data_IF_325490859609
#
_entry.id   IF_325490859609
#
_cell.length_a   1.000
_cell.length_b   1.000
_cell.length_c   1.000
_cell.angle_alpha   90.00
_cell.angle_beta   90.00
_cell.angle_gamma   90.00
#
_symmetry.space_group_name_H-M   'P 1'
#
loop_
_entity.id
_entity.type
_entity.pdbx_description
1 polymer ?
#
# COMPACT_ATOMS: atom_id res chain seq x y z
N UNK A 1 61.28 -29.23 -23.25
CA UNK A 1 60.52 -30.05 -23.90
C UNK A 1 61.12 -30.52 -25.08
N UNK A 2 61.39 -31.81 -25.16
CA UNK A 2 62.29 -32.69 -26.28
C UNK A 2 62.10 -32.32 -27.31
N UNK A 3 62.84 -31.85 -28.29
CA UNK A 3 62.12 -31.44 -29.69
C UNK A 3 62.52 -33.22 -30.32
N UNK A 4 61.76 -33.29 -30.96
CA UNK A 4 61.14 -34.44 -31.47
C UNK A 4 61.56 -34.01 -33.27
N UNK A 5 62.78 -34.51 -33.50
CA UNK A 5 63.11 -34.67 -34.80
C UNK A 5 62.08 -34.64 -35.85
N UNK A 6 61.04 -33.92 -36.41
CA UNK A 6 60.08 -34.10 -37.52
C UNK A 6 60.57 -34.51 -38.84
N UNK A 7 61.75 -34.55 -39.34
CA UNK A 7 62.06 -35.11 -40.42
C UNK A 7 62.39 -36.44 -39.97
N UNK A 8 62.51 -37.42 -39.01
CA UNK A 8 62.39 -38.58 -38.66
C UNK A 8 60.79 -39.06 -39.49
N UNK A 9 60.06 -38.63 -39.12
CA UNK A 9 58.26 -38.58 -38.96
C UNK A 9 58.26 -38.64 -40.53
N UNK A 10 58.66 -37.35 -40.95
CA UNK A 10 59.11 -36.89 -42.52
C UNK A 10 59.20 -38.04 -43.38
N UNK A 11 60.61 -38.76 -43.18
CA UNK A 11 61.22 -39.54 -44.14
C UNK A 11 60.61 -41.51 -44.04
N UNK A 12 60.07 -41.31 -42.85
CA UNK A 12 59.32 -42.71 -43.00
C UNK A 12 57.89 -42.45 -43.73
N UNK A 13 57.25 -41.68 -44.08
CA UNK A 13 56.33 -41.17 -43.97
C UNK A 13 56.20 -41.18 -45.80
N UNK A 14 57.57 -40.50 -46.38
CA UNK A 14 57.99 -41.07 -48.24
C UNK A 14 58.53 -42.08 -47.94
N UNK A 15 58.86 -42.63 -47.59
CA UNK A 15 59.30 -44.21 -47.95
C UNK A 15 58.21 -45.45 -47.50
N UNK A 16 57.31 -45.05 -47.08
CA UNK A 16 56.17 -45.68 -46.72
C UNK A 16 55.67 -46.52 -47.94
N UNK A 17 55.25 -48.00 -48.27
CA UNK A 17 54.48 -48.41 -49.51
C UNK A 17 53.38 -48.50 -49.87
N UNK A 18 52.34 -48.14 -48.51
CA UNK A 18 51.20 -48.48 -48.42
C UNK A 18 50.33 -47.47 -47.44
N UNK A 19 49.21 -46.61 -47.03
CA UNK A 19 48.75 -45.78 -46.67
C UNK A 19 49.09 -46.06 -45.31
N UNK A 20 49.46 -45.09 -43.88
CA UNK A 20 49.60 -45.30 -42.79
C UNK A 20 48.48 -45.33 -42.17
N UNK A 21 47.84 -45.94 -41.45
CA UNK A 21 46.85 -46.32 -40.18
C UNK A 21 47.05 -45.89 -38.91
N UNK A 22 45.97 -45.45 -37.94
CA UNK A 22 45.93 -44.73 -36.68
C UNK A 22 47.11 -46.06 -35.84
N UNK A 23 46.93 -47.50 -35.97
CA UNK A 23 47.63 -48.65 -35.54
C UNK A 23 48.99 -48.88 -35.82
N UNK A 24 49.62 -47.84 -37.07
CA UNK A 24 50.95 -48.17 -37.44
C UNK A 24 51.45 -47.52 -36.73
N UNK A 25 53.09 -47.60 -36.81
CA UNK A 25 53.91 -46.99 -35.44
C UNK A 25 55.09 -46.25 -36.14
N UNK A 26 55.69 -45.46 -35.82
CA UNK A 26 56.43 -44.69 -35.68
C UNK A 26 57.61 -44.64 -34.85
N UNK A 27 58.74 -45.00 -35.98
CA UNK A 27 59.86 -44.75 -34.36
C UNK A 27 60.69 -43.01 -34.56
N UNK A 28 60.44 -42.97 -33.30
CA UNK A 28 61.03 -41.42 -33.45
C UNK A 28 62.42 -41.64 -32.15
N UNK A 29 63.71 -40.79 -32.44
CA UNK A 29 64.24 -40.41 -32.06
C UNK A 29 64.29 -38.97 -30.50
N UNK A 30 64.36 -39.46 -29.54
CA UNK A 30 64.36 -38.39 -28.73
C UNK A 30 65.97 -38.05 -28.58
N UNK A 31 66.12 -37.11 -27.56
CA UNK A 31 67.22 -36.11 -27.86
C UNK A 31 68.73 -36.66 -27.13
N UNK A 32 68.33 -37.87 -26.19
CA UNK A 32 69.55 -38.68 -25.59
C UNK A 32 69.88 -39.62 -27.10
N UNK A 33 69.27 -39.67 -28.07
CA UNK A 33 69.69 -40.98 -29.16
C UNK A 33 68.65 -41.79 -29.05
N UNK A 34 68.49 -42.13 -27.93
CA UNK A 34 67.39 -43.74 -28.07
C UNK A 34 65.99 -43.35 -28.68
N UNK A 35 65.91 -44.59 -29.04
CA UNK A 35 64.71 -44.68 -30.24
C UNK A 35 63.31 -45.02 -29.01
N UNK A 36 62.19 -44.35 -28.96
CA UNK A 36 60.87 -44.82 -28.91
C UNK A 36 59.92 -45.33 -30.12
N UNK A 37 59.19 -46.12 -29.92
CA UNK A 37 58.07 -46.48 -31.04
C UNK A 37 56.46 -45.96 -30.59
N UNK A 38 56.26 -45.20 -31.24
CA UNK A 38 54.83 -44.39 -30.84
C UNK A 38 53.95 -44.62 -31.83
N UNK A 39 52.78 -44.66 -31.49
CA UNK A 39 51.23 -44.92 -32.07
C UNK A 39 51.29 -44.12 -33.70
N UNK A 40 50.63 -44.22 -34.69
CA UNK A 40 50.50 -42.87 -35.54
C UNK A 40 49.84 -41.93 -35.12
N UNK A 41 48.63 -42.37 -34.66
CA UNK A 41 47.53 -41.56 -33.81
C UNK A 41 48.24 -40.30 -32.99
N UNK A 42 49.25 -40.66 -32.07
CA UNK A 42 50.12 -39.75 -31.60
C UNK A 42 51.37 -39.06 -31.98
N UNK A 43 51.89 -39.68 -33.16
CA UNK A 43 52.40 -38.60 -34.00
C UNK A 43 51.67 -37.96 -34.78
N UNK A 44 50.07 -38.02 -35.49
CA UNK A 44 49.41 -37.29 -36.03
C UNK A 44 48.79 -35.90 -34.99
N UNK A 45 48.52 -36.60 -33.80
CA UNK A 45 47.84 -35.13 -32.83
C UNK A 45 49.29 -34.51 -32.47
N UNK A 46 50.56 -34.86 -32.01
CA UNK A 46 51.73 -34.20 -32.14
C UNK A 46 52.15 -32.91 -33.02
N UNK A 47 52.45 -33.48 -34.65
CA UNK A 47 52.05 -33.02 -35.65
C UNK A 47 51.01 -31.24 -35.69
N UNK A 48 49.83 -32.30 -35.44
CA UNK A 48 48.72 -31.08 -35.58
C UNK A 48 48.74 -30.33 -34.04
N UNK A 49 48.89 -30.25 -33.02
CA UNK A 49 49.58 -29.29 -32.16
C UNK A 49 50.61 -28.44 -32.41
N UNK A 50 51.73 -29.17 -32.92
CA UNK A 50 52.86 -28.52 -33.36
C UNK A 50 52.60 -27.24 -34.72
N UNK A 51 51.73 -27.82 -35.31
CA UNK A 51 51.30 -26.83 -36.35
C UNK A 51 50.50 -25.93 -36.57
N UNK A 52 50.13 -25.40 -35.39
CA UNK A 52 48.96 -24.78 -35.43
C UNK A 52 49.26 -23.04 -35.96
N UNK A 53 48.78 -22.81 -37.04
CA UNK A 53 48.69 -21.07 -37.92
C UNK A 53 48.30 -20.37 -36.60
N UNK A 54 48.61 -19.01 -36.28
CA UNK A 54 48.23 -17.99 -35.42
C UNK A 54 48.32 -16.68 -36.03
N UNK A 55 48.13 -15.30 -35.73
CA UNK A 55 48.61 -14.19 -35.94
C UNK A 55 49.11 -13.28 -34.86
N UNK A 56 50.16 -12.85 -35.13
CA UNK A 56 51.22 -12.62 -34.58
C UNK A 56 50.77 -10.94 -33.73
N UNK A 57 51.96 -10.31 -33.04
CA UNK A 57 51.34 -8.82 -32.49
C UNK A 57 51.53 -7.82 -33.59
N UNK A 58 52.38 -8.43 -34.68
CA UNK A 58 52.39 -7.47 -35.83
C UNK A 58 51.73 -7.64 -37.21
N UNK A 59 50.29 -8.71 -36.69
CA UNK A 59 49.42 -8.86 -37.52
C UNK A 59 49.67 -9.71 -38.80
N UNK A 60 50.77 -10.82 -38.60
CA UNK A 60 51.46 -11.45 -39.59
C UNK A 60 50.89 -13.38 -39.06
N UNK A 61 50.91 -13.61 -39.96
CA UNK A 61 50.60 -15.36 -39.59
C UNK A 61 51.91 -15.76 -39.12
N UNK A 62 51.77 -16.63 -38.25
CA UNK A 62 52.69 -17.43 -38.06
C UNK A 62 52.94 -19.00 -37.59
N UNK A 63 53.40 -20.10 -37.22
CA UNK A 63 53.01 -21.45 -37.15
C UNK A 63 54.79 -21.24 -35.92
N UNK A 64 54.16 -21.78 -34.77
CA UNK A 64 55.28 -22.30 -33.69
C UNK A 64 55.48 -21.11 -33.27
N UNK A 65 55.69 -20.14 -33.12
CA UNK A 65 56.10 -18.55 -33.18
C UNK A 65 56.90 -18.31 -34.05
N UNK A 66 57.44 -19.36 -34.76
CA UNK A 66 57.74 -18.11 -36.48
C UNK A 66 56.88 -17.21 -37.02
N UNK A 67 57.61 -15.97 -37.53
CA UNK A 67 56.60 -14.91 -37.99
C UNK A 67 56.96 -15.57 -39.58
N UNK A 68 55.94 -15.60 -40.59
CA UNK A 68 56.25 -16.20 -41.85
C UNK A 68 56.31 -14.88 -42.47
N UNK A 69 56.29 -13.65 -42.28
CA UNK A 69 55.96 -12.73 -43.26
C UNK A 69 54.94 -12.33 -44.01
N UNK A 70 53.95 -13.08 -43.71
CA UNK A 70 52.67 -12.72 -44.77
C UNK A 70 51.62 -12.03 -43.78
N UNK A 71 50.94 -11.20 -44.04
CA UNK A 71 50.50 -10.12 -43.35
C UNK A 71 48.78 -10.80 -43.01
N UNK A 72 47.65 -11.47 -42.07
CA UNK A 72 47.21 -11.63 -42.05
C UNK A 72 45.81 -10.42 -42.52
N UNK A 73 45.61 -9.98 -43.58
CA UNK A 73 44.67 -9.29 -44.20
C UNK A 73 43.21 -9.72 -44.44
N UNK A 74 42.68 -9.57 -43.07
CA UNK A 74 40.80 -9.91 -43.33
C UNK A 74 39.93 -8.65 -43.55
N UNK A 75 40.12 -8.01 -44.18
CA UNK A 75 39.50 -6.27 -44.59
C UNK A 75 37.87 -6.64 -44.51
N UNK A 76 37.32 -6.11 -43.65
CA UNK A 76 35.77 -6.12 -43.45
C UNK A 76 35.18 -5.12 -44.95
N UNK A 77 34.45 -5.80 -45.49
CA UNK A 77 33.63 -4.86 -46.82
C UNK A 77 32.84 -3.51 -45.91
N UNK A 78 32.88 -2.40 -46.32
CA UNK A 78 32.43 -1.30 -46.12
C UNK A 78 31.32 -0.93 -46.90
N UNK A 79 29.94 -0.52 -46.30
CA UNK A 79 29.10 -0.10 -46.99
C UNK A 79 28.52 1.54 -46.88
N UNK A 80 28.16 2.02 -48.22
CA UNK A 80 27.70 3.40 -48.36
C UNK A 80 26.29 3.59 -49.17
N UNK A 81 25.41 4.54 -48.91
CA UNK A 81 24.35 4.93 -50.24
C UNK A 81 25.52 6.21 -51.08
N UNK A 82 25.63 5.82 -52.18
CA UNK A 82 26.11 6.38 -53.57
C UNK A 82 25.28 6.93 -54.17
N UNK A 83 25.52 8.15 -55.54
CA UNK A 83 24.57 8.35 -56.18
C UNK A 83 23.48 7.68 -56.88
N UNK A 84 23.70 6.74 -57.37
CA UNK A 84 23.31 5.54 -58.32
C UNK A 84 22.40 4.34 -57.26
N UNK A 85 22.72 4.08 -55.90
CA UNK A 85 22.85 2.57 -55.40
C UNK A 85 23.43 2.38 -53.89
N UNK A 86 23.86 1.46 -53.58
CA UNK A 86 23.99 0.64 -52.28
C UNK A 86 26.05 0.51 -53.44
N UNK A 87 27.08 1.27 -52.46
CA UNK A 87 28.10 0.91 -53.42
C UNK A 87 29.02 0.35 -51.39
N UNK A 88 29.93 -0.34 -52.26
CA UNK A 88 31.17 -1.80 -51.32
C UNK A 88 32.31 -0.66 -51.40
N UNK A 89 33.49 -0.97 -50.72
CA UNK A 89 34.56 -0.82 -50.52
C UNK A 89 35.36 -2.31 -49.50
N UNK A 90 36.51 -2.48 -50.40
CA UNK A 90 37.35 -3.61 -49.73
C UNK A 90 38.65 -3.27 -49.32
N UNK A 91 38.96 -1.63 -49.32
CA UNK A 91 40.21 -1.18 -49.15
C UNK A 91 40.16 -0.13 -48.01
N UNK A 92 39.28 -0.62 -47.11
CA UNK A 92 38.49 0.58 -46.17
C UNK A 92 38.59 1.57 -46.61
N UNK A 93 37.61 1.92 -47.36
CA UNK A 93 36.76 3.16 -47.77
C UNK A 93 37.71 4.43 -49.04
N UNK A 94 38.69 3.81 -49.42
CA UNK A 94 39.78 4.29 -50.90
C UNK A 94 38.98 4.38 -52.17
N UNK A 95 38.44 3.02 -52.58
CA UNK A 95 37.41 2.64 -53.79
C UNK A 95 36.19 1.98 -52.72
N UNK A 96 35.29 2.52 -53.96
CA UNK A 96 33.99 2.36 -53.86
C UNK A 96 33.92 2.02 -55.05
N UNK A 97 33.19 0.34 -55.21
CA UNK A 97 32.36 -0.42 -56.25
C UNK A 97 30.73 -0.13 -55.78
N UNK A 98 29.64 0.18 -56.77
CA UNK A 98 28.35 -0.44 -57.08
C UNK A 98 28.04 -1.49 -56.85
N UNK A 99 27.19 -2.01 -55.98
CA UNK A 99 26.89 -3.27 -56.03
C UNK A 99 25.09 -3.73 -56.12
N UNK A 100 24.36 -2.76 -55.73
CA UNK A 100 23.14 -2.62 -56.19
C UNK A 100 22.52 -1.00 -56.40
N UNK A 101 21.72 -1.12 -57.42
CA UNK A 101 21.29 0.32 -57.90
C UNK A 101 20.03 0.59 -56.98
N UNK A 102 19.72 1.53 -56.70
CA UNK A 102 18.21 2.14 -56.18
C UNK A 102 17.04 1.31 -57.36
N UNK A 103 17.09 1.62 -57.85
CA UNK A 103 16.11 1.29 -58.87
C UNK A 103 15.53 -0.45 -59.44
N UNK A 104 17.03 -1.10 -58.83
CA UNK A 104 16.95 -2.92 -58.44
C UNK A 104 16.51 -3.05 -56.89
N UNK A 105 16.46 -1.95 -55.81
CA UNK A 105 16.16 -2.29 -54.59
C UNK A 105 14.50 -2.22 -54.99
N UNK A 106 13.96 -3.19 -54.83
CA UNK A 106 12.21 -3.44 -54.70
C UNK A 106 12.22 -3.44 -53.38
N UNK A 107 11.90 -2.57 -52.44
CA UNK A 107 11.40 -2.04 -51.17
C UNK A 107 9.90 -2.85 -51.03
N UNK A 108 9.54 -3.48 -50.22
CA UNK A 108 8.21 -4.21 -50.11
C UNK A 108 7.69 -3.05 -49.24
N UNK A 109 6.96 -2.07 -49.99
CA UNK A 109 5.68 -1.15 -49.84
C UNK A 109 4.81 -1.30 -48.90
N UNK A 110 3.48 -2.35 -49.89
CA UNK A 110 2.87 -3.13 -49.22
C UNK A 110 3.29 -3.51 -47.51
N UNK A 111 4.45 -4.29 -47.48
CA UNK A 111 4.60 -4.94 -45.64
C UNK A 111 4.66 -3.60 -44.71
N UNK A 112 5.09 -2.59 -45.15
CA UNK A 112 6.26 -1.01 -44.61
C UNK A 112 4.43 -0.12 -44.39
N UNK A 113 3.44 -0.32 -45.62
CA UNK A 113 2.14 0.21 -45.20
C UNK A 113 1.14 -1.07 -44.28
N UNK A 114 1.40 -1.86 -44.33
CA UNK A 114 0.90 -2.86 -43.34
C UNK A 114 1.44 -2.41 -41.89
N UNK A 115 2.88 -2.37 -41.58
CA UNK A 115 3.60 -2.19 -40.81
C UNK A 115 3.22 -0.79 -40.01
N UNK A 116 3.10 0.07 -41.15
CA UNK A 116 2.20 1.34 -40.55
C UNK A 116 0.84 1.24 -39.78
N UNK A 117 -0.10 0.75 -40.71
CA UNK A 117 -1.76 0.85 -40.00
C UNK A 117 -1.62 -0.30 -38.83
N UNK A 118 -0.67 -1.13 -39.01
CA UNK A 118 -0.59 -1.64 -37.76
C UNK A 118 -0.19 -0.48 -36.42
N UNK A 119 0.85 -0.10 -36.49
CA UNK A 119 1.08 0.83 -35.59
C UNK A 119 0.04 1.95 -35.20
N UNK A 120 -0.80 2.66 -36.14
CA UNK A 120 -1.52 3.47 -36.16
C UNK A 120 -2.55 2.82 -35.74
N UNK A 121 -3.05 1.91 -35.31
CA UNK A 121 -4.19 1.23 -35.04
C UNK A 121 -4.13 0.60 -33.44
N UNK A 122 -2.62 0.22 -32.96
CA UNK A 122 -2.18 0.15 -31.69
C UNK A 122 -2.41 1.32 -30.90
N UNK A 123 -1.93 2.40 -31.50
CA UNK A 123 -1.92 3.32 -30.82
C UNK A 123 -3.17 4.28 -30.53
N UNK A 124 -4.32 4.32 -31.67
CA UNK A 124 -5.47 4.84 -31.64
C UNK A 124 -5.84 3.38 -30.19
N UNK A 125 -5.93 2.43 -30.46
CA UNK A 125 -6.41 1.47 -29.12
C UNK A 125 -6.31 2.12 -28.07
N UNK A 126 -4.68 1.97 -28.15
CA UNK A 126 -4.09 2.64 -26.35
C UNK A 126 -4.31 3.85 -26.25
N UNK A 127 -4.86 5.21 -27.05
CA UNK A 127 -5.66 5.99 -26.55
C UNK A 127 -6.77 5.92 -25.69
N UNK A 128 -7.41 4.77 -26.43
CA UNK A 128 -8.71 4.88 -25.96
C UNK A 128 -9.21 4.05 -25.02
N UNK A 129 -7.90 2.96 -24.62
CA UNK A 129 -7.85 2.71 -23.60
C UNK A 129 -7.64 3.61 -22.38
N UNK A 130 -6.23 4.38 -22.54
CA UNK A 130 -5.76 5.49 -21.50
C UNK A 130 -7.42 6.84 -21.21
N UNK A 131 -8.42 6.72 -21.93
CA UNK A 131 -9.16 7.25 -21.99
C UNK A 131 -10.10 7.13 -20.97
N UNK A 132 -10.52 5.60 -21.13
CA UNK A 132 -11.17 4.69 -20.17
C UNK A 132 -10.63 4.73 -18.79
N UNK A 133 -9.96 4.67 -19.65
CA UNK A 133 -8.49 4.14 -17.47
C UNK A 133 -8.56 5.64 -16.44
N UNK A 134 -8.82 6.85 -17.11
CA UNK A 134 -8.77 7.87 -16.85
C UNK A 134 -10.46 8.74 -16.46
N UNK A 135 -11.40 7.88 -17.15
CA UNK A 135 -12.76 8.49 -16.32
C UNK A 135 -13.01 7.30 -15.45
N UNK A 136 -12.53 5.82 -15.41
CA UNK A 136 -12.82 5.45 -13.89
C UNK A 136 -11.72 6.11 -12.85
N UNK A 137 -10.87 6.65 -12.89
CA UNK A 137 -9.79 6.82 -12.05
C UNK A 137 -10.87 8.06 -11.58
N UNK A 138 -11.32 8.92 -12.16
CA UNK A 138 -12.23 10.29 -12.32
C UNK A 138 -13.41 9.60 -11.10
N UNK A 139 -13.85 8.63 -11.30
CA UNK A 139 -15.07 8.14 -10.78
C UNK A 139 -14.75 8.04 -9.09
N UNK A 140 -13.88 6.87 -9.37
CA UNK A 140 -13.06 6.60 -8.26
C UNK A 140 -12.73 7.51 -7.27
N UNK A 141 -11.85 8.88 -7.58
CA UNK A 141 -11.64 9.77 -6.77
C UNK A 141 -13.01 10.60 -6.40
N UNK A 142 -14.19 10.56 -6.86
CA UNK A 142 -15.55 11.35 -6.89
C UNK A 142 -16.34 10.41 -6.03
N UNK A 143 -16.41 8.69 -5.70
CA UNK A 143 -16.27 7.93 -4.89
C UNK A 143 -15.59 8.21 -3.43
N UNK A 144 -14.53 8.21 -3.81
CA UNK A 144 -13.36 8.43 -2.33
C UNK A 144 -14.02 9.65 -1.80
N UNK A 145 -14.02 10.76 -2.30
CA UNK A 145 -14.60 12.46 -1.72
C UNK A 145 -16.28 12.26 -1.16
N UNK A 146 -16.97 11.27 -1.36
CA UNK A 146 -18.14 10.97 -1.21
C UNK A 146 -18.45 10.17 0.27
N UNK A 147 -17.61 9.52 -0.05
CA UNK A 147 -16.89 7.96 1.62
C UNK A 147 -16.20 9.21 2.62
N UNK A 148 -15.43 9.79 2.03
CA UNK A 148 -14.70 10.89 3.40
C UNK A 148 -15.48 11.64 3.87
N UNK A 149 -16.78 12.41 2.79
CA UNK A 149 -17.76 13.29 3.60
C UNK A 149 -18.55 12.89 3.96
N UNK A 150 -19.05 11.13 4.21
CA UNK A 150 -20.15 10.40 4.65
C UNK A 150 -18.94 9.98 6.47
N UNK A 151 -18.11 9.61 6.33
CA UNK A 151 -17.40 9.41 7.59
C UNK A 151 -17.41 10.51 8.82
N UNK A 152 -16.73 11.74 7.98
CA UNK A 152 -16.84 13.31 8.34
C UNK A 152 -18.07 13.33 9.38
N UNK A 153 -19.39 13.54 8.39
CA UNK A 153 -21.00 13.60 9.49
C UNK A 153 -21.09 12.44 9.76
N UNK A 154 -20.87 11.15 9.77
CA UNK A 154 -20.94 10.01 10.70
C UNK A 154 -19.90 10.39 12.21
N UNK A 155 -18.30 10.96 12.35
CA UNK A 155 -17.72 11.52 13.32
C UNK A 155 -18.90 12.63 14.02
N UNK A 156 -19.12 13.26 13.37
CA UNK A 156 -19.83 14.11 13.90
C UNK A 156 -21.02 14.03 14.52
N UNK A 157 -22.11 13.20 14.26
CA UNK A 157 -23.05 12.69 14.97
C UNK A 157 -22.41 11.68 15.92
N UNK A 158 -21.63 11.24 15.99
CA UNK A 158 -21.40 9.88 17.32
C UNK A 158 -21.07 11.19 18.60
N UNK A 159 -20.32 12.41 17.99
CA UNK A 159 -19.52 13.07 19.23
C UNK A 159 -20.75 13.84 19.76
N UNK A 160 -21.97 13.99 18.92
CA UNK A 160 -23.19 14.13 19.18
C UNK A 160 -23.68 13.65 20.08
N UNK A 161 -24.17 12.22 19.45
CA UNK A 161 -24.21 10.86 20.85
C UNK A 161 -23.99 11.33 21.47
N UNK A 162 -22.55 11.06 21.99
CA UNK A 162 -21.46 10.88 22.80
C UNK A 162 -22.03 12.06 24.02
N UNK A 163 -21.91 13.11 24.17
CA UNK A 163 -22.28 14.64 24.33
C UNK A 163 -23.78 14.29 24.91
N UNK A 164 -24.97 14.11 24.38
CA UNK A 164 -25.89 13.77 24.46
C UNK A 164 -26.53 12.97 25.73
N UNK A 165 -25.74 11.74 25.67
CA UNK A 165 -25.87 10.43 26.20
C UNK A 165 -25.21 11.01 27.36
N UNK A 166 -24.15 11.70 27.25
CA UNK A 166 -23.51 12.23 29.02
C UNK A 166 -23.97 12.96 29.68
N UNK A 167 -24.79 14.15 29.13
CA UNK A 167 -25.55 15.22 29.59
C UNK A 167 -27.19 14.49 30.07
N UNK A 168 -27.74 13.52 29.60
CA UNK A 168 -28.76 12.85 30.02
C UNK A 168 -28.04 11.63 31.12
N UNK A 169 -27.43 11.24 31.24
CA UNK A 169 -26.66 10.48 32.01
C UNK A 169 -26.48 11.21 34.39
N UNK A 170 -25.88 12.39 33.73
CA UNK A 170 -25.65 13.79 34.64
C UNK A 170 -26.93 14.18 34.97
N UNK A 171 -27.91 14.12 33.87
CA UNK A 171 -29.22 15.03 34.94
C UNK A 171 -29.66 13.84 34.94
N UNK A 172 -30.08 12.76 35.04
CA UNK A 172 -30.36 11.61 35.90
C UNK A 172 -29.86 10.64 36.62
N UNK A 173 -29.07 10.90 37.05
CA UNK A 173 -28.29 11.06 38.19
C UNK A 173 -28.53 12.26 39.46
N UNK A 174 -28.41 13.35 39.20
CA UNK A 174 -28.55 14.81 39.66
C UNK A 174 -30.41 14.72 40.44
N UNK A 175 -31.49 14.01 39.37
CA UNK A 175 -32.55 13.67 39.71
C UNK A 175 -32.88 12.90 40.67
N UNK A 176 -32.17 11.88 40.67
CA UNK A 176 -31.82 10.97 41.47
C UNK A 176 -31.44 11.02 42.83
N UNK A 177 -30.51 11.47 43.15
CA UNK A 177 -29.66 12.13 44.19
C UNK A 177 -31.01 12.93 44.78
N UNK A 178 -31.29 14.10 43.85
CA UNK A 178 -32.33 15.31 44.63
C UNK A 178 -33.55 13.90 45.11
N UNK A 179 -33.99 12.90 44.27
CA UNK A 179 -35.23 12.22 45.26
C UNK A 179 -34.74 11.51 46.14
N UNK A 180 -33.67 10.85 45.83
CA UNK A 180 -32.84 10.30 46.94
C UNK A 180 -33.34 11.28 48.94
N UNK A 181 -32.33 12.52 48.12
CA UNK A 181 -32.20 12.90 49.68
C UNK A 181 -33.50 13.66 50.09
N UNK A 182 -34.78 14.14 49.38
CA UNK A 182 -36.43 14.43 49.87
C UNK A 182 -36.88 13.05 50.47
N UNK A 183 -36.34 11.84 49.95
CA UNK A 183 -37.12 10.69 50.77
C UNK A 183 -36.32 10.24 51.88
N UNK A 184 -35.41 10.67 52.08
CA UNK A 184 -34.19 10.48 53.41
C UNK A 184 -34.40 11.53 54.11
N UNK A 185 -35.89 12.52 53.65
CA UNK A 185 -36.12 13.90 54.56
C UNK A 185 -37.47 13.96 54.58
N UNK A 186 -38.28 12.59 55.28
CA UNK A 186 -39.65 13.56 55.37
C UNK A 186 -40.39 14.71 55.92
N UNK A 187 -41.27 15.39 55.79
CA UNK A 187 -41.98 16.27 56.75
C UNK A 187 -42.20 15.80 58.01
N UNK A 188 -41.60 16.43 59.27
CA UNK A 188 -41.74 16.32 60.30
C UNK A 188 -42.45 17.55 61.43
N UNK A 189 -42.95 16.74 62.28
CA UNK A 189 -43.54 17.65 63.34
C UNK A 189 -42.57 17.90 64.16
N UNK A 190 -42.00 19.66 64.61
CA UNK A 190 -40.85 20.13 65.23
C UNK A 190 -41.48 20.46 66.67
N UNK A 191 -40.45 20.64 67.39
CA UNK A 191 -40.45 20.88 68.98
C UNK A 191 -41.87 21.71 69.56
N UNK A 192 -42.04 22.38 68.64
CA UNK A 192 -42.61 23.72 68.69
C UNK A 192 -44.15 23.53 68.49
N UNK A 193 -44.34 22.62 67.75
CA UNK A 193 -45.68 22.08 66.85
C UNK A 193 -46.10 22.02 65.88
N UNK A 194 -45.26 23.18 65.33
CA UNK A 194 -45.26 23.32 63.56
C UNK A 194 -44.58 22.44 63.20
N UNK A 195 -45.01 21.81 61.47
CA UNK A 195 -44.48 21.00 60.55
C UNK A 195 -43.28 21.73 59.92
N UNK A 196 -42.68 20.78 60.24
CA UNK A 196 -41.06 21.35 59.35
C UNK A 196 -40.42 20.33 58.23
N UNK A 197 -40.01 21.15 57.16
CA UNK A 197 -39.62 20.55 55.92
C UNK A 197 -38.63 20.79 55.28
N UNK A 198 -38.18 20.02 54.78
CA UNK A 198 -36.57 19.77 54.25
C UNK A 198 -36.37 20.89 53.51
N UNK A 199 -35.12 21.73 53.76
CA UNK A 199 -34.91 22.73 52.47
C UNK A 199 -33.60 22.59 52.04
N UNK A 200 -33.90 22.02 50.23
CA UNK A 200 -33.03 21.34 49.52
C UNK A 200 -31.66 22.15 49.33
N UNK A 201 -31.70 23.75 49.30
CA UNK A 201 -30.74 24.58 49.11
C UNK A 201 -29.54 24.50 50.69
N UNK A 202 -30.35 24.79 52.03
CA UNK A 202 -29.50 24.45 52.92
C UNK A 202 -29.04 23.08 53.85
N UNK A 203 -29.90 22.44 52.88
CA UNK A 203 -29.49 20.92 53.72
C UNK A 203 -30.06 20.69 55.01
N UNK A 204 -30.96 21.51 55.58
CA UNK A 204 -31.48 21.53 57.12
C UNK A 204 -32.97 21.51 56.58
N UNK A 205 -33.98 21.38 57.94
CA UNK A 205 -35.05 21.23 57.78
C UNK A 205 -35.22 22.73 59.09
N UNK A 206 -36.60 23.07 58.18
CA UNK A 206 -36.81 24.88 58.32
C UNK A 206 -38.51 24.66 58.85
N UNK A 207 -38.69 25.82 60.05
CA UNK A 207 -40.02 25.65 60.28
C UNK A 207 -40.99 26.31 59.34
N UNK A 208 -41.78 25.65 58.95
CA UNK A 208 -42.80 26.01 58.08
C UNK A 208 -44.00 27.30 58.86
N UNK A 209 -43.93 27.16 59.58
CA UNK A 209 -44.93 27.67 60.77
C UNK A 209 -46.15 27.60 60.57
N UNK A 210 -46.57 26.43 60.43
CA UNK A 210 -47.82 25.85 60.00
C UNK A 210 -47.99 24.52 61.07
N UNK A 211 -48.98 24.72 61.88
CA UNK A 211 -49.61 23.72 63.27
C UNK A 211 -49.78 22.39 63.07
N UNK A 212 -48.82 21.52 63.25
CA UNK A 212 -48.61 19.84 62.76
C UNK A 212 -49.78 18.84 63.32
N UNK A 213 -51.32 19.67 63.29
CA UNK A 213 -52.36 18.94 63.78
C UNK A 213 -53.17 18.32 62.71
N UNK A 214 -53.41 17.22 62.81
CA UNK A 214 -54.07 16.65 61.75
C UNK A 214 -56.07 16.56 62.13
N UNK A 215 -56.57 17.79 62.66
CA UNK A 215 -57.79 18.32 63.26
C UNK A 215 -58.17 19.51 62.30
N UNK A 216 -59.25 19.65 62.68
CA UNK A 216 -59.98 20.74 61.54
C UNK A 216 -59.66 22.03 61.86
N UNK A 217 -59.12 22.48 60.68
CA UNK A 217 -58.47 24.04 60.47
C UNK A 217 -59.35 24.56 61.30
N UNK A 218 -60.44 24.74 61.71
CA UNK A 218 -61.06 25.89 61.94
C UNK A 218 -61.78 25.36 63.37
N UNK A 219 -62.65 25.61 64.21
CA UNK A 219 -63.28 25.62 65.42
C UNK A 219 -64.87 24.69 64.55
N UNK A 220 -65.59 23.66 64.89
CA UNK A 220 -66.47 23.06 64.73
C UNK A 220 -67.80 23.79 65.80
N UNK A 221 -68.58 23.86 64.99
CA UNK A 221 -69.88 24.38 65.91
C UNK A 221 -70.96 23.40 65.41
N UNK A 222 -71.54 22.72 66.83
CA UNK A 222 -72.21 21.60 66.97
C UNK A 222 -73.62 22.51 67.45
N UNK A 223 -74.90 22.23 67.00
CA UNK A 223 -76.18 22.56 68.17
C UNK A 223 -76.56 21.30 68.61
N UNK A 224 -76.99 21.11 69.83
CA UNK A 224 -77.15 20.04 70.48
C UNK A 224 -78.46 21.21 71.90
N UNK A 225 -79.57 20.30 71.18
CA UNK A 225 -80.51 21.07 72.14
C UNK A 225 -80.99 22.53 71.49
N UNK A 226 -81.01 23.69 72.77
CA UNK A 226 -80.67 25.01 73.24
C UNK A 226 -79.23 25.13 73.00
N UNK A 227 -78.49 24.55 73.24
CA UNK A 227 -77.00 25.01 72.90
C UNK A 227 -76.76 24.80 71.91
N UNK A 228 -75.42 25.62 71.43
CA UNK A 228 -74.26 25.91 70.22
C UNK A 228 -73.51 25.41 71.26
N UNK A 229 -72.53 24.22 70.58
CA UNK A 229 -71.04 23.64 71.49
C UNK A 229 -70.51 24.02 70.14
N UNK A 230 -68.84 24.71 70.63
CA UNK A 230 -67.64 25.15 69.98
C UNK A 230 -66.41 23.73 70.27
N UNK A 231 -66.41 23.09 69.23
CA UNK A 231 -65.01 22.14 69.52
C UNK A 231 -63.71 23.30 68.56
N UNK A 232 -62.99 24.03 69.68
CA UNK A 232 -62.22 24.90 69.12
C UNK A 232 -60.57 23.76 68.96
N UNK A 233 -59.96 24.15 68.03
CA UNK A 233 -58.77 23.28 67.95
C UNK A 233 -57.43 24.10 67.78
N UNK A 234 -57.51 25.11 69.01
CA UNK A 234 -56.31 26.04 68.46
C UNK A 234 -56.27 27.33 68.27
N UNK A 235 -57.32 27.64 67.61
CA UNK A 235 -57.69 29.17 67.24
C UNK A 235 -58.14 29.91 68.37
N UNK A 236 -58.03 29.41 69.36
CA UNK A 236 -58.48 30.74 70.63
C UNK A 236 -59.10 31.85 70.68
N UNK A 237 -60.25 30.53 70.28
CA UNK A 237 -61.58 31.27 69.59
C UNK A 237 -62.78 32.11 70.82
N UNK A 238 -62.50 31.36 71.70
CA UNK A 238 -62.98 31.89 72.78
C UNK A 238 -61.99 33.25 73.67
N UNK A 239 -61.13 33.43 73.42
CA UNK A 239 -60.56 34.49 73.70
C UNK A 239 -60.97 36.06 72.67
N UNK A 240 -61.59 35.32 71.77
CA UNK A 240 -61.76 36.52 70.41
C UNK A 240 -63.23 36.75 70.17
N UNK A 241 -64.25 35.99 71.05
CA UNK A 241 -65.70 35.88 71.07
C UNK A 241 -66.24 35.53 71.82
N UNK A 242 -67.27 36.22 72.43
CA UNK A 242 -68.22 36.41 73.71
C UNK A 242 -69.86 35.70 72.74
N UNK A 243 -70.85 35.16 73.79
CA UNK A 243 -71.77 35.09 73.59
C UNK A 243 -72.41 36.46 74.33
N UNK A 244 -73.68 37.46 73.81
CA UNK A 244 -74.59 38.11 74.03
C UNK A 244 -75.75 37.95 74.19
N UNK A 245 -76.38 37.59 74.82
CA UNK A 245 -78.09 37.36 74.85
C UNK A 245 -77.87 35.91 74.17
N UNK A 246 -78.75 36.03 72.55
CA UNK A 246 -79.02 35.03 71.22
C UNK A 246 -78.11 35.45 70.03
N UNK A 247 -76.76 36.28 70.76
CA UNK A 247 -76.12 36.47 69.44
C UNK A 247 -74.57 36.11 70.11
N UNK A 248 -73.74 35.53 69.35
CA UNK A 248 -72.02 35.32 69.05
C UNK A 248 -71.44 37.01 68.38
N UNK A 249 -71.18 37.26 69.72
CA UNK A 249 -70.12 39.09 69.63
C UNK A 249 -68.51 38.83 69.14
N UNK A 250 -67.70 39.07 68.62
CA UNK A 250 -66.63 39.21 68.03
C UNK A 250 -66.39 39.91 69.07
N UNK A 251 -65.19 39.63 69.53
CA UNK A 251 -64.96 40.90 71.10
C UNK A 251 -63.84 41.82 70.45
N UNK A 252 -64.39 43.31 70.11
CA UNK A 252 -63.57 44.63 69.94
C UNK A 252 -62.30 44.66 70.98
#
# INVERSE_FOLDING_TARGET
>A
MAAVNINDVASQLNTASRLVVSTDFFWIYVANGSQVKIPAEFARAYLIAGIKPAINGNGHWEIGGEDLGVVAEGKTPQFRGGTMGIEVSYDNGKTWSQVVAYTDIDPDLEALAAAYTKVTHGEADRVKAESTRNSNEAARQNAETTRNNNETARKTAETKRQQDTSAAITNSKTQTDLAKEMNDHPPKMGSNGNWWQWDLSKHEYVDTGVIARGGAMYPSFRQHRNKLLMIDYGSHVAEHVVKRRNKLVIKV
#
